data_IF_244228973685
#
_entry.id   IF_244228973685
#
_cell.length_a   1.000
_cell.length_b   1.000
_cell.length_c   1.000
_cell.angle_alpha   90.00
_cell.angle_beta   90.00
_cell.angle_gamma   90.00
#
_symmetry.space_group_name_H-M   'P 1'
#
loop_
_entity.id
_entity.type
_entity.pdbx_description
1 polymer ?
#
# COMPACT_ATOMS: atom_id res chain seq x y z
N UNK A 1 13.69 -19.99 0.65
CA UNK A 1 14.36 -18.10 0.22
C UNK A 1 14.19 -17.25 1.20
N UNK A 2 14.01 -16.07 0.99
CA UNK A 2 13.78 -15.07 2.07
C UNK A 2 12.67 -13.98 1.15
N UNK A 3 11.62 -14.17 1.59
CA UNK A 3 10.67 -12.97 0.97
C UNK A 3 10.33 -11.78 1.28
N UNK A 4 9.83 -10.69 1.16
CA UNK A 4 9.73 -9.82 1.94
C UNK A 4 8.60 -9.35 0.86
N UNK A 5 7.55 -8.07 2.30
CA UNK A 5 6.84 -7.40 1.78
C UNK A 5 7.22 -6.26 0.55
N UNK A 6 6.36 -6.48 -0.54
CA UNK A 6 6.87 -5.22 -1.38
C UNK A 6 5.94 -4.32 -1.79
N UNK A 7 5.91 -3.12 -2.45
CA UNK A 7 5.06 -2.42 -2.69
C UNK A 7 4.88 -2.97 -4.61
N UNK A 8 3.86 -2.85 -4.67
CA UNK A 8 3.35 -3.24 -6.13
C UNK A 8 2.27 -2.31 -6.88
N UNK A 9 2.28 -2.34 -8.55
CA UNK A 9 1.33 -1.62 -8.88
C UNK A 9 -0.44 -2.68 -8.81
N UNK A 10 -1.14 -1.71 -9.02
CA UNK A 10 -2.40 -2.14 -8.78
C UNK A 10 -2.61 -3.07 -9.67
N UNK A 11 -1.85 -2.69 -11.41
CA UNK A 11 -2.45 -3.86 -12.39
C UNK A 11 -1.19 -4.85 -12.07
N UNK A 12 -0.23 -5.37 -11.48
CA UNK A 12 0.53 -5.87 -11.59
C UNK A 12 0.21 -7.00 -10.35
N UNK A 13 -1.21 -6.88 -9.44
CA UNK A 13 -1.57 -7.81 -8.43
C UNK A 13 -2.24 -8.89 -9.01
N UNK A 14 -2.28 -9.45 -10.09
CA UNK A 14 -2.93 -10.87 -10.43
C UNK A 14 -1.49 -11.41 -10.44
N UNK A 15 -0.56 -10.95 -11.39
CA UNK A 15 0.36 -11.81 -11.65
C UNK A 15 1.79 -11.77 -10.73
N UNK A 16 1.56 -11.22 -9.11
CA UNK A 16 2.66 -11.02 -8.08
C UNK A 16 1.79 -12.18 -7.14
N UNK A 17 3.15 -12.92 -6.77
CA UNK A 17 2.25 -13.50 -5.16
C UNK A 17 3.34 -12.65 -3.90
N UNK A 18 3.05 -13.95 -2.54
CA UNK A 18 3.86 -12.84 -1.44
C UNK A 18 5.03 -13.25 -1.93
N UNK A 19 5.96 -14.44 -2.56
CA UNK A 19 6.80 -15.11 -2.78
C UNK A 19 7.59 -15.09 -4.01
N UNK A 20 6.80 -13.49 -4.97
CA UNK A 20 7.60 -12.92 -6.02
C UNK A 20 8.71 -11.73 -5.43
N UNK A 21 8.85 -11.48 -4.40
CA UNK A 21 9.65 -10.80 -4.16
C UNK A 21 10.76 -11.38 -3.07
N UNK A 22 12.03 -11.17 -2.81
CA UNK A 22 12.88 -11.65 -1.94
C UNK A 22 13.95 -10.47 -1.48
N UNK A 23 14.90 -10.91 -0.72
CA UNK A 23 15.69 -10.18 -0.13
C UNK A 23 17.15 -9.87 -1.50
N UNK A 24 16.59 -10.78 -2.48
CA UNK A 24 17.74 -11.32 -3.61
C UNK A 24 17.58 -10.34 -4.75
N UNK A 25 15.54 -10.10 -4.65
CA UNK A 25 15.24 -9.31 -5.84
C UNK A 25 14.69 -7.67 -5.81
N UNK A 26 14.50 -7.66 -4.79
CA UNK A 26 13.94 -6.40 -3.79
C UNK A 26 14.92 -4.60 -4.18
N UNK A 27 15.50 -5.21 -4.53
CA UNK A 27 17.03 -3.85 -4.49
C UNK A 27 16.66 -3.30 -5.63
N UNK A 28 17.12 -4.12 -6.78
CA UNK A 28 17.00 -4.47 -8.01
C UNK A 28 15.75 -3.94 -8.92
N UNK A 29 14.51 -3.72 -7.95
CA UNK A 29 12.77 -3.44 -8.48
C UNK A 29 13.46 -2.15 -7.86
N UNK A 30 13.45 -2.01 -6.50
CA UNK A 30 13.31 -0.39 -5.94
C UNK A 30 14.20 0.47 -7.05
N UNK A 31 15.21 -0.10 -7.31
CA UNK A 31 16.33 1.15 -8.30
C UNK A 31 15.21 1.31 -9.72
N UNK A 32 14.83 0.07 -9.86
CA UNK A 32 14.02 -0.15 -11.73
C UNK A 32 13.00 1.07 -11.35
N UNK A 33 12.16 0.81 -10.61
CA UNK A 33 10.41 1.54 -10.49
C UNK A 33 10.90 2.37 -9.89
N UNK A 34 11.73 2.75 -8.72
CA UNK A 34 11.39 4.24 -7.92
C UNK A 34 11.15 3.67 -6.49
N UNK A 35 10.91 4.70 -5.84
CA UNK A 35 9.42 4.44 -4.50
C UNK A 35 7.98 4.39 -4.89
N UNK A 36 7.09 3.46 -5.46
CA UNK A 36 5.96 3.38 -5.91
C UNK A 36 4.93 4.14 -4.31
N UNK A 37 5.29 4.26 -3.72
CA UNK A 37 4.40 4.66 -2.15
C UNK A 37 4.66 6.21 -1.65
N UNK A 38 5.72 6.62 -2.41
CA UNK A 38 6.21 8.21 -2.57
C UNK A 38 5.27 9.09 -2.54
N UNK A 39 4.18 8.89 -3.26
CA UNK A 39 2.86 9.64 -3.03
C UNK A 39 1.90 10.14 -1.69
N UNK A 40 2.27 8.94 -1.11
CA UNK A 40 1.31 8.30 -0.06
C UNK A 40 2.07 9.55 1.09
N UNK A 41 2.92 10.08 1.47
CA UNK A 41 3.87 10.94 1.93
C UNK A 41 3.26 12.45 1.92
N UNK A 42 2.37 12.76 0.97
CA UNK A 42 1.36 14.07 0.87
C UNK A 42 0.26 13.62 1.03
N UNK A 43 -0.31 12.52 1.19
CA UNK A 43 -1.57 12.04 0.66
C UNK A 43 -2.41 12.21 2.11
N UNK A 44 -3.23 13.38 2.68
CA UNK A 44 -4.12 13.25 3.53
C UNK A 44 -5.75 12.45 2.85
N UNK A 45 -6.05 11.56 3.59
CA UNK A 45 -7.69 10.96 3.67
C UNK A 45 -8.24 11.08 4.69
N UNK A 46 -9.71 11.35 4.54
CA UNK A 46 -11.01 11.33 5.54
C UNK A 46 -10.91 9.64 5.64
N UNK A 47 -11.47 9.76 7.28
CA UNK A 47 -12.01 8.63 7.76
C UNK A 47 -14.01 8.70 7.49
N UNK A 48 -14.24 10.24 7.13
CA UNK A 48 -15.50 10.51 7.40
C UNK A 48 -16.18 9.64 6.27
N UNK A 49 -15.74 9.55 4.92
CA UNK A 49 -16.86 8.49 4.09
C UNK A 49 -16.80 6.86 4.57
N UNK A 50 -16.31 6.70 5.29
CA UNK A 50 -15.78 5.31 5.73
C UNK A 50 -16.96 5.18 6.80
N UNK A 51 -16.54 6.29 7.83
CA UNK A 51 -17.38 5.72 9.38
C UNK A 51 -19.02 6.03 8.63
N UNK A 52 -19.39 7.10 7.75
CA UNK A 52 -20.80 7.03 7.20
C UNK A 52 -21.20 5.91 6.94
N UNK A 53 -20.31 5.17 5.66
CA UNK A 53 -21.24 3.79 4.93
C UNK A 53 -20.99 2.25 6.45
N UNK A 54 -20.31 2.78 7.75
CA UNK A 54 -20.32 2.10 8.86
C UNK A 54 -21.19 2.21 9.66
N UNK A 55 -22.07 3.55 9.32
CA UNK A 55 -22.99 4.21 10.54
C UNK A 55 -22.58 4.33 11.60
N UNK A 56 -21.29 4.76 12.00
CA UNK A 56 -20.62 5.06 13.56
C UNK A 56 -20.51 6.68 13.30
N UNK A 57 -21.21 7.04 14.23
CA UNK A 57 -21.54 8.17 14.89
C UNK A 57 -20.04 8.91 15.50
N UNK A 58 -19.27 9.40 15.02
CA UNK A 58 -17.80 10.43 15.78
C UNK A 58 -19.12 10.97 16.96
N UNK A 59 -18.51 10.68 17.75
CA UNK A 59 -18.15 10.89 19.40
C UNK A 59 -18.11 12.11 19.64
N UNK A 60 -16.92 12.67 18.83
CA UNK A 60 -16.60 14.28 18.88
C UNK A 60 -17.23 14.98 18.64
N UNK A 61 -18.74 14.94 17.80
CA UNK A 61 -19.62 16.08 17.77
C UNK A 61 -20.66 15.90 18.77
N UNK A 62 -20.48 16.37 20.02
CA UNK A 62 -21.15 16.96 20.78
C UNK A 62 -20.73 18.49 20.89
#
# INVERSE_FOLDING_TARGET
EAPVSMPVRWEELRDVNPGSFTIKNALDRIKKEGDLFAPLLNLNQSLDQALKLLGVTDGRLH
#
